data_IF_945454830167
#
_entry.id   IF_945454830167
#
_cell.length_a   1.000
_cell.length_b   1.000
_cell.length_c   1.000
_cell.angle_alpha   90.00
_cell.angle_beta   90.00
_cell.angle_gamma   90.00
#
_symmetry.space_group_name_H-M   'P 1'
#
loop_
_entity.id
_entity.type
_entity.pdbx_description
1 polymer ?
#
# COMPACT_ATOMS: atom_id res chain seq x y z
N UNK A 1 -8.26 -14.19 20.68
CA UNK A 1 -7.07 -13.21 20.03
C UNK A 1 -7.78 -11.97 18.74
N UNK A 2 -7.03 -10.74 18.52
CA UNK A 2 -7.33 -9.90 17.71
C UNK A 2 -7.98 -10.38 16.13
N UNK A 3 -8.70 -10.68 15.90
CA UNK A 3 -8.89 -10.78 14.29
C UNK A 3 -7.15 -10.22 13.60
N UNK A 4 -6.85 -10.84 12.42
CA UNK A 4 -5.62 -10.29 11.88
C UNK A 4 -6.62 -9.23 10.88
N UNK A 5 -5.31 -7.76 10.77
CA UNK A 5 -6.39 -7.33 9.49
C UNK A 5 -6.18 -8.13 8.05
N UNK A 6 -6.95 -7.72 7.32
CA UNK A 6 -7.22 -8.56 6.35
C UNK A 6 -6.29 -8.36 5.46
N UNK A 7 -5.56 -7.56 5.50
CA UNK A 7 -4.23 -6.51 4.10
C UNK A 7 -3.45 -6.79 5.11
N UNK A 8 -3.18 -7.13 6.04
CA UNK A 8 -2.05 -7.05 6.86
C UNK A 8 -0.58 -7.95 5.70
N UNK A 9 -1.34 -8.95 5.16
CA UNK A 9 -0.38 -10.00 4.47
C UNK A 9 0.23 -9.14 3.27
N UNK A 10 -0.73 -8.59 2.58
CA UNK A 10 -0.12 -7.24 1.11
C UNK A 10 0.67 -6.47 1.88
N UNK A 11 0.23 -5.66 3.07
CA UNK A 11 0.80 -4.43 3.81
C UNK A 11 2.05 -5.04 3.60
N UNK A 12 2.81 -6.11 4.98
CA UNK A 12 4.29 -6.49 4.77
C UNK A 12 4.69 -7.10 3.29
N UNK A 13 3.80 -7.17 2.60
CA UNK A 13 4.58 -7.68 1.18
C UNK A 13 5.12 -6.77 0.37
N UNK A 14 4.64 -5.58 0.50
CA UNK A 14 5.12 -4.06 -0.12
C UNK A 14 6.57 -3.69 0.86
N UNK A 15 6.41 -3.92 2.05
CA UNK A 15 7.16 -3.38 2.49
C UNK A 15 8.29 -4.48 2.13
N UNK A 16 8.52 -5.65 2.11
CA UNK A 16 9.47 -6.68 2.09
C UNK A 16 10.48 -6.44 0.35
N UNK A 17 8.82 -6.14 -0.37
CA UNK A 17 9.78 -5.79 -1.82
C UNK A 17 9.94 -4.44 -1.68
N UNK A 18 9.88 -3.60 -1.33
CA UNK A 18 10.29 -2.22 -1.17
C UNK A 18 11.82 -2.38 -0.69
N UNK A 19 12.33 -2.80 0.10
CA UNK A 19 13.91 -3.25 1.11
C UNK A 19 14.73 -3.98 -0.23
N UNK A 20 13.53 -4.93 -0.77
CA UNK A 20 14.34 -5.77 -1.70
C UNK A 20 15.17 -4.59 -2.84
N UNK A 21 13.97 -3.94 -3.00
CA UNK A 21 14.17 -3.13 -4.39
C UNK A 21 14.28 -1.72 -4.03
N UNK A 22 15.09 -1.61 -3.29
CA UNK A 22 15.79 0.20 -2.68
C UNK A 22 14.61 1.05 -2.75
N UNK A 23 13.60 0.62 -2.50
CA UNK A 23 12.50 1.10 -2.32
C UNK A 23 11.75 1.92 -3.40
N UNK A 24 12.39 1.09 -4.85
CA UNK A 24 11.98 1.59 -5.97
C UNK A 24 10.41 1.22 -6.25
N UNK A 25 9.63 1.66 -5.96
CA UNK A 25 7.96 1.24 -6.01
C UNK A 25 7.84 0.22 -7.19
N UNK A 26 8.38 0.99 -8.88
CA UNK A 26 7.89 0.35 -9.41
C UNK A 26 8.03 -1.09 -9.92
N UNK A 27 9.47 -1.52 -9.36
CA UNK A 27 9.90 -3.10 -8.96
C UNK A 27 8.41 -3.59 -8.20
N UNK A 28 7.85 -3.06 -7.29
CA UNK A 28 6.70 -3.58 -6.53
C UNK A 28 5.22 -3.38 -6.91
N UNK A 29 4.63 -2.98 -7.72
CA UNK A 29 3.61 -2.38 -8.70
C UNK A 29 2.58 -3.49 -8.83
N UNK A 30 2.95 -5.23 -8.80
CA UNK A 30 2.39 -6.32 -8.55
C UNK A 30 1.72 -6.51 -7.35
N UNK A 31 2.51 -6.42 -6.45
CA UNK A 31 2.31 -6.09 -5.00
C UNK A 31 1.39 -4.73 -4.52
N UNK A 32 1.68 -4.19 -4.38
CA UNK A 32 0.92 -2.43 -4.63
C UNK A 32 -0.58 -2.99 -4.89
N UNK A 33 -0.64 -3.03 -6.33
CA UNK A 33 -1.92 -3.82 -6.94
C UNK A 33 -2.72 -5.09 -6.43
N UNK A 34 -1.78 -5.71 -5.69
CA UNK A 34 -2.47 -6.57 -4.90
C UNK A 34 -3.28 -5.92 -3.55
N UNK A 35 -2.61 -4.81 -3.07
CA UNK A 35 -2.85 -3.95 -1.77
C UNK A 35 -4.27 -3.59 -2.49
N UNK A 36 -3.94 -2.55 -3.10
CA UNK A 36 -5.43 -2.05 -3.64
C UNK A 36 -6.79 -2.95 -4.15
N UNK A 37 -6.74 -3.67 -4.36
CA UNK A 37 -7.72 -4.84 -4.48
C UNK A 37 -7.92 -5.84 -3.08
N UNK A 38 -6.94 -5.66 -2.45
CA UNK A 38 -8.07 -6.18 -0.89
C UNK A 38 -8.04 -5.13 -0.21
N UNK A 39 -8.61 -4.15 -0.43
CA UNK A 39 -8.55 -2.54 0.02
C UNK A 39 -10.31 -2.38 -0.50
N UNK A 40 -10.58 -2.77 -1.81
CA UNK A 40 -11.65 -2.58 -2.54
C UNK A 40 -12.61 -3.69 -1.98
N UNK A 41 -12.04 -4.62 -1.46
CA UNK A 41 -12.54 -5.88 -0.99
C UNK A 41 -12.93 -5.91 0.73
N UNK A 42 -12.43 -5.31 1.34
CA UNK A 42 -11.70 -5.61 2.58
C UNK A 42 -12.06 -3.79 3.33
N UNK A 43 -12.49 -3.89 4.61
CA UNK A 43 -12.47 -2.73 5.24
C UNK A 43 -11.21 -3.08 6.73
N UNK A 44 -9.99 -2.04 6.32
CA UNK A 44 -8.40 -2.80 6.92
C UNK A 44 -7.75 -1.59 7.29
N UNK A 45 -7.49 -1.23 8.72
CA UNK A 45 -6.73 -0.37 8.99
C UNK A 45 -5.11 -0.09 8.05
N UNK A 46 -4.57 -1.07 7.15
CA UNK A 46 -3.91 -0.49 6.52
C UNK A 46 -4.65 -0.32 5.26
N UNK A 47 -5.23 -0.16 4.68
CA UNK A 47 -6.13 0.34 3.89
C UNK A 47 -5.84 2.07 3.53
N UNK A 48 -5.46 2.59 4.84
CA UNK A 48 -5.79 3.86 4.98
C UNK A 48 -4.98 4.82 3.96
N UNK A 49 -4.32 4.32 3.32
CA UNK A 49 -2.98 5.00 2.46
C UNK A 49 -3.48 4.23 1.33
N UNK A 50 -4.36 3.86 1.04
CA UNK A 50 -4.65 3.19 -0.51
C UNK A 50 -5.82 3.84 -1.06
N UNK A 51 -6.51 4.14 0.24
CA UNK A 51 -8.05 4.61 -0.78
C UNK A 51 -8.40 5.39 -1.40
N UNK A 52 -7.09 6.38 -1.60
CA UNK A 52 -7.26 7.90 -2.00
C UNK A 52 -6.93 7.36 -4.15
N UNK A 53 -6.22 6.73 -4.49
CA UNK A 53 -5.54 6.90 -5.54
C UNK A 53 -6.49 6.36 -6.86
N UNK A 54 -8.09 6.33 -6.62
CA UNK A 54 -8.90 5.89 -7.84
C UNK A 54 -9.47 7.55 -8.67
N UNK A 55 -8.34 8.40 -8.79
CA UNK A 55 -8.85 9.72 -9.65
C UNK A 55 -7.39 10.45 -9.83
N UNK A 56 -7.40 10.00 -11.22
CA UNK A 56 -6.27 10.99 -11.77
C UNK A 56 -4.72 10.53 -11.98
N UNK A 57 -4.71 9.99 -13.60
CA UNK A 57 -3.15 10.37 -14.03
C UNK A 57 -3.20 11.56 -14.10
N UNK A 58 -1.94 11.41 -13.52
CA UNK A 58 -0.93 12.87 -13.68
C UNK A 58 -0.07 13.60 -12.58
N UNK A 59 1.27 13.51 -12.28
CA UNK A 59 2.31 14.53 -11.69
C UNK A 59 1.92 14.57 -10.27
N UNK A 60 3.14 14.29 -9.65
CA UNK A 60 3.89 15.10 -8.68
C UNK A 60 4.12 15.32 -7.23
N UNK A 61 5.02 14.60 -6.43
CA UNK A 61 5.05 15.21 -4.83
C UNK A 61 3.53 14.95 -4.27
N UNK A 62 3.75 13.85 -3.42
CA UNK A 62 3.95 14.07 -1.88
C UNK A 62 4.71 12.69 -0.54
N UNK A 63 5.72 12.60 -1.12
CA UNK A 63 6.11 11.69 0.59
C UNK A 63 5.76 12.75 1.52
N UNK A 64 4.74 12.85 2.26
CA UNK A 64 4.36 13.58 3.14
C UNK A 64 4.68 12.42 4.52
N UNK A 65 5.99 12.51 4.94
CA UNK A 65 6.38 11.80 6.17
C UNK A 65 5.30 12.47 7.20
N UNK A 66 4.57 11.34 7.49
CA UNK A 66 3.99 11.55 9.19
C UNK A 66 4.85 11.04 10.08
N UNK A 67 5.36 11.93 10.78
CA UNK A 67 6.16 11.99 12.04
C UNK A 67 5.84 13.71 12.72
N UNK A 68 4.96 12.62 13.48
CA UNK A 68 4.55 13.78 15.17
C UNK A 68 4.20 15.45 14.94
#
# INVERSE_FOLDING_TARGET
>A
MPQKDPCQKQACAIQRCLQANKYIESLCEDVIQAMRKCCEEENSVCCSGFAKEHKSTDKNVTGALSTN
#
